data_IF_284003005614
#
_entry.id   IF_284003005614
#
_cell.length_a   1.000
_cell.length_b   1.000
_cell.length_c   1.000
_cell.angle_alpha   90.00
_cell.angle_beta   90.00
_cell.angle_gamma   90.00
#
_symmetry.space_group_name_H-M   'P 1'
#
loop_
_entity.id
_entity.type
_entity.pdbx_description
1 polymer ?
#
# COMPACT_ATOMS: atom_id res chain seq x y z
N UNK A 1 4.44 -7.36 -18.61
CA UNK A 1 3.74 -7.40 -17.47
C UNK A 1 2.81 -6.13 -17.52
N UNK A 2 1.50 -6.52 -16.92
CA UNK A 2 0.75 -5.17 -17.27
C UNK A 2 0.65 -4.34 -15.93
N UNK A 3 1.10 -3.51 -16.12
CA UNK A 3 1.54 -2.33 -14.85
C UNK A 3 -0.22 -1.84 -14.33
N UNK A 4 -1.07 -2.07 -14.48
CA UNK A 4 -2.44 -1.71 -13.90
C UNK A 4 -2.60 -2.02 -12.36
N UNK A 5 -2.16 -2.87 -12.09
CA UNK A 5 -2.48 -3.32 -10.44
C UNK A 5 -1.44 -2.25 -9.41
N UNK A 6 -0.22 -1.79 -9.66
CA UNK A 6 0.67 -0.69 -9.49
C UNK A 6 -0.11 0.37 -9.81
N UNK A 7 -0.65 0.91 -10.61
CA UNK A 7 -1.73 1.75 -11.36
C UNK A 7 -2.71 2.09 -10.18
N UNK A 8 -3.44 0.95 -9.79
CA UNK A 8 -4.57 0.93 -8.99
C UNK A 8 -4.16 1.61 -7.55
N UNK A 9 -2.70 0.56 -6.68
CA UNK A 9 -2.06 0.88 -5.49
C UNK A 9 -1.84 2.37 -5.65
N UNK A 10 -1.32 3.11 -6.61
CA UNK A 10 -0.93 4.49 -6.66
C UNK A 10 -2.03 5.35 -6.36
N UNK A 11 -3.22 5.47 -7.22
CA UNK A 11 -4.53 6.05 -7.04
C UNK A 11 -4.77 5.86 -5.88
N UNK A 12 -5.57 4.92 -5.11
CA UNK A 12 -5.73 4.16 -3.25
C UNK A 12 -4.67 4.88 -2.44
N UNK A 13 -3.52 6.04 -3.27
CA UNK A 13 -2.27 6.42 -2.45
C UNK A 13 -1.59 5.53 -1.60
N UNK A 14 -1.26 4.31 -2.28
CA UNK A 14 0.01 3.63 -1.69
C UNK A 14 1.40 4.09 -2.36
N UNK A 15 2.34 4.45 -1.61
CA UNK A 15 3.18 4.81 -2.03
C UNK A 15 4.10 4.13 -2.87
N UNK A 16 4.31 3.20 -4.42
CA UNK A 16 4.38 2.29 -5.08
C UNK A 16 6.04 2.46 -5.31
N UNK A 17 6.23 4.03 -5.22
CA UNK A 17 7.68 4.44 -5.82
C UNK A 17 8.47 4.49 -4.39
N UNK A 18 8.20 4.10 -3.36
CA UNK A 18 8.85 3.33 -2.39
C UNK A 18 9.15 2.20 -2.24
N UNK A 19 8.68 1.38 -3.14
CA UNK A 19 8.66 -0.44 -2.69
C UNK A 19 10.34 -0.81 -3.49
N UNK A 20 10.72 -1.45 -3.05
CA UNK A 20 12.15 -2.40 -3.62
C UNK A 20 11.07 -2.81 -5.17
N UNK A 21 12.61 -3.03 -6.09
CA UNK A 21 12.35 -3.79 -7.32
C UNK A 21 11.14 -4.72 -7.13
N UNK A 22 11.69 -5.78 -6.03
CA UNK A 22 11.12 -7.11 -5.95
C UNK A 22 9.82 -7.40 -4.89
N UNK A 23 9.78 -5.93 -4.14
CA UNK A 23 8.24 -5.56 -3.82
C UNK A 23 7.44 -5.05 -4.35
N UNK A 24 7.44 -4.47 -6.08
CA UNK A 24 6.88 -3.76 -6.83
C UNK A 24 6.58 -5.55 -7.86
N UNK A 25 7.29 -5.97 -8.00
CA UNK A 25 7.21 -7.27 -9.01
C UNK A 25 6.08 -8.97 -8.18
N UNK A 26 5.62 -8.51 -6.45
CA UNK A 26 4.87 -9.24 -6.05
C UNK A 26 3.75 -8.30 -6.49
N UNK A 27 3.56 -6.94 -6.46
CA UNK A 27 1.90 -6.60 -6.48
C UNK A 27 2.00 -6.40 -8.02
N UNK A 28 2.65 -6.31 -9.11
CA UNK A 28 2.58 -6.57 -10.36
C UNK A 28 1.95 -7.51 -10.76
N UNK A 29 2.00 -8.46 -10.08
CA UNK A 29 1.58 -10.21 -10.19
C UNK A 29 0.24 -10.45 -9.63
N UNK A 30 -0.06 -9.71 -8.93
CA UNK A 30 -1.73 -9.16 -8.54
C UNK A 30 -2.89 -9.40 -9.28
N UNK A 31 -3.89 -9.78 -9.30
CA UNK A 31 -5.20 -9.51 -9.88
C UNK A 31 -5.91 -8.34 -9.64
N UNK A 32 -6.86 -7.70 -10.22
CA UNK A 32 -7.45 -6.64 -10.01
C UNK A 32 -8.68 -6.81 -8.61
N UNK A 33 -8.94 -8.26 -8.82
CA UNK A 33 -9.81 -8.84 -7.25
C UNK A 33 -8.91 -8.64 -5.73
N UNK A 34 -7.32 -9.27 -6.12
CA UNK A 34 -6.56 -9.14 -4.97
C UNK A 34 -6.13 -7.42 -4.47
N UNK A 35 -6.14 -6.89 -5.37
CA UNK A 35 -5.79 -5.62 -5.30
C UNK A 35 -7.31 -5.26 -4.68
N UNK A 36 -8.48 -5.17 -4.99
CA UNK A 36 -9.74 -4.88 -4.17
C UNK A 36 -9.49 -5.17 -2.49
N UNK A 37 -9.61 -6.39 -2.61
CA UNK A 37 -9.14 -6.84 -1.36
C UNK A 37 -7.99 -6.42 -0.42
N UNK A 38 -7.24 -6.27 -0.71
CA UNK A 38 -6.23 -5.28 -0.02
C UNK A 38 -6.32 -3.94 0.28
N UNK A 39 -7.15 -3.13 -1.07
CA UNK A 39 -7.73 -1.88 -0.50
C UNK A 39 -8.94 -1.97 0.52
N UNK A 40 -9.88 -2.90 0.32
CA UNK A 40 -10.53 -3.01 1.07
C UNK A 40 -10.11 -3.33 3.31
N UNK A 41 -9.05 -4.49 3.23
CA UNK A 41 -8.61 -4.49 4.40
C UNK A 41 -7.81 -3.26 4.62
N UNK A 42 -7.03 -2.58 3.94
CA UNK A 42 -6.69 -1.28 4.65
C UNK A 42 -7.53 0.01 5.42
N UNK A 43 -8.91 -0.09 4.46
CA UNK A 43 -9.67 0.84 4.46
C UNK A 43 -10.24 0.45 6.04
N UNK A 44 -10.54 -0.20 6.44
CA UNK A 44 -10.72 -1.03 7.46
C UNK A 44 -10.14 -1.09 8.78
N UNK A 45 -8.60 -1.00 8.50
CA UNK A 45 -7.60 -0.72 9.21
C UNK A 45 -7.56 0.31 9.75
N UNK A 46 -7.67 1.11 8.57
CA UNK A 46 -7.68 2.87 9.00
C UNK A 46 -8.87 3.18 9.72
N UNK A 47 -10.01 2.72 9.36
CA UNK A 47 -11.19 3.11 10.16
C UNK A 47 -10.64 2.64 11.69
N UNK A 48 -10.08 1.53 12.09
CA UNK A 48 -9.89 1.33 13.38
C UNK A 48 -8.92 1.92 14.42
N UNK A 49 -7.81 2.80 13.60
CA UNK A 49 -6.69 3.31 13.72
C UNK A 49 -6.69 3.89 14.98
N UNK A 50 -7.87 5.05 14.96
CA UNK A 50 -7.47 6.29 16.74
C UNK A 50 -8.08 5.26 17.43
N UNK A 51 -8.82 3.54 17.56
CA UNK A 51 -8.93 3.07 18.84
C UNK A 51 -7.42 2.07 19.15
N UNK A 52 -6.52 2.09 18.16
CA UNK A 52 -5.35 1.56 18.58
C UNK A 52 -4.43 2.43 19.14
N UNK A 53 -4.51 2.07 20.52
CA UNK A 53 -3.38 2.88 21.43
C UNK A 53 -1.89 2.75 20.55
N UNK A 54 -0.96 3.47 20.06
CA UNK A 54 0.64 3.35 19.99
C UNK A 54 0.48 3.48 17.84
N UNK A 55 -0.99 3.44 17.13
CA UNK A 55 -0.51 2.64 16.15
C UNK A 55 -0.20 4.67 15.45
N UNK A 56 0.90 5.06 15.54
CA UNK A 56 1.68 6.15 15.14
C UNK A 56 1.12 5.82 13.36
N UNK A 57 0.47 6.93 12.71
CA UNK A 57 0.57 6.94 11.67
C UNK A 57 2.31 6.95 10.91
N UNK A 58 2.85 6.49 10.57
CA UNK A 58 4.66 6.26 10.74
C UNK A 58 4.46 6.99 9.44
N UNK A 59 4.79 8.74 9.22
CA UNK A 59 5.34 9.44 8.42
C UNK A 59 6.64 9.30 7.84
N UNK A 60 6.92 8.08 7.14
CA UNK A 60 8.24 7.69 6.94
C UNK A 60 8.79 8.38 6.06
N UNK A 61 9.66 9.37 6.46
CA UNK A 61 10.63 10.88 5.85
C UNK A 61 11.93 9.72 6.36
N UNK A 62 12.06 8.70 4.75
CA UNK A 62 13.18 8.27 5.27
C UNK A 62 14.24 9.57 4.56
N UNK A 63 14.74 9.93 5.82
CA UNK A 63 15.88 11.21 5.66
C UNK A 63 17.26 10.13 5.80
N UNK A 64 17.70 9.56 4.64
CA UNK A 64 18.95 8.89 4.99
C UNK A 64 20.36 10.14 4.72
N UNK A 65 20.56 10.38 6.01
CA UNK A 65 21.80 11.00 5.95
C UNK A 65 23.24 10.34 5.55
#
# INVERSE_FOLDING_TARGET
>A
MSQAPLEALRRAGTPVELLSASEREVFAALSPDEVAVLGSIQDRLNAVSAAVEGQQSDSNTNVVC
#
